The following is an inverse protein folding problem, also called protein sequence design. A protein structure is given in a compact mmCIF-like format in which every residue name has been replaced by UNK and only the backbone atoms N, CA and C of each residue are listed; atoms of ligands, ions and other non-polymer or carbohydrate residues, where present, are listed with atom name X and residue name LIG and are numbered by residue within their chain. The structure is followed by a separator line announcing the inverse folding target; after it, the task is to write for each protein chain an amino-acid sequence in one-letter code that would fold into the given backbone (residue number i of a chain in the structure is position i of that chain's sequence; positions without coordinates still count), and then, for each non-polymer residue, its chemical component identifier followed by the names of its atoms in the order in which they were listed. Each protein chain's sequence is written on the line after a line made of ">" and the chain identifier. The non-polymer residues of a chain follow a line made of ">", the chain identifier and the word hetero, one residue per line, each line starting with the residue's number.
data_IF_540869650906
#
_entry.id   IF_540869650906
#
_cell.length_a   1.000
_cell.length_b   1.000
_cell.length_c   1.000
_cell.angle_alpha   90.00
_cell.angle_beta   90.00
_cell.angle_gamma   90.00
#
_symmetry.space_group_name_H-M   'P 1'
#
loop_
_entity.id
_entity.type
_entity.pdbx_description
1 polymer ?
#
# COMPACT_ATOMS: atom_id res chain seq x y z
N UNK A 1 -29.14 33.72 11.94
CA UNK A 1 -29.30 34.87 12.16
C UNK A 1 -28.41 35.63 12.66
N UNK A 2 -27.67 35.32 13.43
CA UNK A 2 -27.08 36.01 14.63
C UNK A 2 -25.85 36.53 14.28
N UNK A 3 -25.13 36.02 12.76
CA UNK A 3 -24.08 36.52 12.11
C UNK A 3 -24.43 37.28 10.55
N UNK A 4 -25.38 38.14 10.77
CA UNK A 4 -25.81 38.60 9.58
C UNK A 4 -26.86 39.74 9.99
N UNK A 5 -26.57 40.27 11.09
CA UNK A 5 -27.20 41.50 11.90
C UNK A 5 -28.34 41.35 12.04
N UNK A 6 -28.37 40.16 12.54
CA UNK A 6 -29.95 40.11 13.56
C UNK A 6 -29.78 40.75 14.58
N UNK A 7 -29.31 41.60 15.24
CA UNK A 7 -29.17 42.83 16.28
C UNK A 7 -29.77 43.78 15.68
N UNK A 8 -29.78 44.32 14.23
CA UNK A 8 -30.12 45.04 13.40
C UNK A 8 -32.32 44.66 13.24
N UNK A 9 -32.10 43.78 12.94
CA UNK A 9 -33.60 42.82 12.32
C UNK A 9 -34.18 42.88 13.94
N UNK A 10 -33.47 42.40 14.34
CA UNK A 10 -34.34 42.81 16.66
C UNK A 10 -35.30 44.01 16.29
N UNK A 11 -33.90 45.34 16.73
CA UNK A 11 -33.99 46.76 16.74
C UNK A 11 -35.52 46.98 15.95
N UNK A 12 -35.43 46.43 15.02
CA UNK A 12 -36.46 46.86 13.81
C UNK A 12 -37.85 46.19 13.96
N UNK A 13 -37.92 44.76 14.41
CA UNK A 13 -39.31 44.26 15.17
C UNK A 13 -39.70 44.86 15.71
N UNK A 14 -39.16 44.95 17.12
CA UNK A 14 -39.07 46.13 18.02
C UNK A 14 -39.18 47.61 17.98
N UNK A 15 -39.02 47.98 17.09
CA UNK A 15 -39.48 49.44 16.69
C UNK A 15 -40.48 49.59 16.21
N UNK A 16 -41.07 48.34 15.42
CA UNK A 16 -42.25 48.25 14.64
C UNK A 16 -43.24 47.73 15.94
N UNK A 17 -43.24 47.67 16.97
CA UNK A 17 -44.00 46.70 18.15
C UNK A 17 -44.98 45.77 17.54
N UNK A 18 -44.45 44.67 16.70
CA UNK A 18 -44.75 43.73 16.30
C UNK A 18 -44.90 42.17 17.58
N UNK A 19 -46.36 41.78 17.32
CA UNK A 19 -46.36 40.56 18.27
C UNK A 19 -45.88 39.58 17.73
N UNK A 20 -45.19 38.33 18.48
CA UNK A 20 -44.50 37.69 18.24
C UNK A 20 -45.24 36.46 17.24
N UNK A 21 -46.36 36.05 16.89
CA UNK A 21 -47.34 35.99 16.47
C UNK A 21 -47.82 36.29 15.24
N UNK A 22 -47.69 37.49 14.87
CA UNK A 22 -48.00 38.17 13.61
C UNK A 22 -46.74 37.75 12.51
N UNK A 23 -47.97 36.87 11.25
CA UNK A 23 -47.45 37.31 9.81
C UNK A 23 -46.64 38.50 9.29
N UNK A 24 -45.00 38.45 9.19
CA UNK A 24 -44.81 39.65 8.94
C UNK A 24 -44.57 39.78 7.34
N UNK A 25 -45.50 40.65 6.58
CA UNK A 25 -45.86 40.93 5.13
C UNK A 25 -45.12 42.29 4.53
N UNK A 26 -43.92 42.03 4.95
CA UNK A 26 -42.99 43.51 4.96
C UNK A 26 -41.83 42.83 3.93
N UNK A 27 -41.90 43.56 2.68
CA UNK A 27 -41.16 43.36 1.31
C UNK A 27 -39.37 44.07 1.78
N UNK A 28 -39.66 44.49 2.78
CA UNK A 28 -38.52 44.79 3.05
C UNK A 28 -37.47 43.98 4.71
N UNK A 29 -38.09 43.09 5.01
CA UNK A 29 -37.43 42.19 5.80
C UNK A 29 -37.56 40.81 4.83
N UNK A 30 -38.32 40.87 3.75
CA UNK A 30 -38.21 39.64 3.06
C UNK A 30 -37.35 39.60 1.93
N UNK A 31 -36.53 40.88 1.87
CA UNK A 31 -35.01 41.25 1.05
C UNK A 31 -34.09 40.71 1.72
N UNK A 32 -33.78 41.11 3.29
CA UNK A 32 -33.29 40.76 3.95
C UNK A 32 -32.71 39.51 4.28
N UNK A 33 -34.03 38.63 4.15
CA UNK A 33 -34.41 37.22 4.58
C UNK A 33 -33.78 36.43 3.67
N UNK A 34 -33.45 36.99 2.23
CA UNK A 34 -33.42 36.37 0.96
C UNK A 34 -32.08 36.82 0.76
N UNK A 35 -31.90 38.02 1.28
CA UNK A 35 -30.34 38.50 1.02
C UNK A 35 -29.18 37.46 2.17
N UNK A 36 -29.94 37.49 3.23
CA UNK A 36 -29.05 36.34 4.25
C UNK A 36 -28.66 34.62 3.70
N UNK A 37 -30.20 34.65 3.37
CA UNK A 37 -30.37 33.37 2.75
C UNK A 37 -28.90 33.09 1.20
N UNK A 38 -29.04 34.15 0.15
CA UNK A 38 -27.68 33.67 0.01
C UNK A 38 -26.56 34.26 -0.24
N UNK A 39 -26.37 34.92 0.68
CA UNK A 39 -24.92 34.63 1.45
C UNK A 39 -24.51 33.82 1.92
N UNK A 40 -25.65 32.67 2.81
CA UNK A 40 -25.47 31.67 3.72
C UNK A 40 -25.22 30.29 2.36
N UNK A 41 -25.89 30.53 1.50
CA UNK A 41 -25.71 29.63 0.43
C UNK A 41 -24.44 29.31 -0.89
N UNK A 42 -23.74 31.13 -0.91
CA UNK A 42 -22.59 31.07 -1.17
C UNK A 42 -21.13 30.85 -0.26
N UNK A 43 -21.67 30.86 1.10
CA UNK A 43 -20.70 30.28 1.91
C UNK A 43 -20.55 28.64 1.78
N UNK A 44 -21.80 28.04 1.56
CA UNK A 44 -21.73 26.76 1.53
C UNK A 44 -21.63 26.08 0.88
N UNK A 45 -21.61 27.04 -0.79
CA UNK A 45 -21.31 26.52 -2.12
C UNK A 45 -19.21 26.65 -2.54
N UNK A 46 -19.15 27.65 -1.27
CA UNK A 46 -18.00 27.86 -1.63
C UNK A 46 -17.12 26.54 -0.61
N UNK A 47 -17.70 26.21 0.18
CA UNK A 47 -17.26 25.06 1.28
C UNK A 47 -17.06 24.07 0.57
N UNK A 48 -18.42 23.31 -0.66
CA UNK A 48 -18.37 22.33 -0.76
C UNK A 48 -18.05 22.26 -2.28
N UNK A 49 -17.26 23.44 -3.00
CA UNK A 49 -16.43 23.38 -3.98
C UNK A 49 -15.22 23.02 -3.57
N UNK A 50 -14.72 23.98 -2.06
CA UNK A 50 -13.08 23.36 -1.56
C UNK A 50 -12.66 22.23 -1.57
N UNK A 51 -14.10 21.54 -0.91
CA UNK A 51 -13.81 20.23 -0.61
C UNK A 51 -13.63 19.35 -1.97
N UNK A 52 -14.49 19.42 -3.03
CA UNK A 52 -15.02 18.60 -4.20
C UNK A 52 -13.23 18.96 -4.98
N UNK A 53 -12.29 19.95 -4.55
CA UNK A 53 -11.43 20.02 -5.09
C UNK A 53 -10.06 19.30 -4.44
N UNK A 54 -10.12 19.31 -3.61
CA UNK A 54 -9.43 18.20 -2.62
C UNK A 54 -9.84 17.35 -2.91
N UNK A 55 -10.79 16.52 -2.70
CA UNK A 55 -11.21 15.43 -3.22
C UNK A 55 -11.09 14.22 -4.22
N UNK A 56 -11.00 16.01 -5.50
CA UNK A 56 -10.69 15.32 -7.04
C UNK A 56 -8.97 14.58 -6.77
N UNK A 57 -8.14 15.57 -6.21
CA UNK A 57 -6.84 15.04 -6.52
C UNK A 57 -6.90 13.68 -6.03
N UNK A 58 -7.39 12.99 -4.60
CA UNK A 58 -7.02 11.96 -4.07
C UNK A 58 -8.06 10.89 -5.16
N UNK A 59 -8.92 11.53 -5.25
CA UNK A 59 -9.73 10.24 -6.36
C UNK A 59 -8.83 10.09 -7.59
N UNK A 60 -8.39 11.08 -8.56
CA UNK A 60 -7.03 10.53 -9.86
C UNK A 60 -6.51 9.98 -9.19
N UNK A 61 -5.66 9.64 -7.82
CA UNK A 61 -4.33 9.01 -7.61
C UNK A 61 -4.63 7.48 -7.20
N UNK A 62 -5.78 7.49 -6.49
CA UNK A 62 -6.99 6.76 -6.58
C UNK A 62 -7.33 5.73 -7.87
N UNK A 63 -7.61 6.27 -9.11
CA UNK A 63 -7.98 5.61 -10.01
C UNK A 63 -7.37 5.13 -10.61
N UNK A 64 -5.96 5.92 -10.93
CA UNK A 64 -4.52 4.92 -11.46
C UNK A 64 -4.13 3.69 -10.51
N UNK A 65 -3.75 4.22 -9.23
CA UNK A 65 -3.29 2.67 -8.78
C UNK A 65 -4.20 1.63 -8.70
N UNK A 66 -5.80 1.67 -8.43
CA UNK A 66 -6.62 0.55 -8.85
C UNK A 66 -6.74 0.42 -9.90
N UNK A 67 -6.67 0.73 -11.12
CA UNK A 67 -6.33 0.35 -12.64
C UNK A 67 -5.21 -0.14 -12.32
N UNK A 68 -4.05 0.13 -11.77
CA UNK A 68 -2.80 -0.59 -11.92
C UNK A 68 -3.14 -1.99 -11.09
N UNK A 69 -3.72 -2.24 -10.03
CA UNK A 69 -3.75 -3.52 -8.54
C UNK A 69 -4.64 -3.97 -9.89
N UNK A 70 -5.78 -3.68 -10.45
CA UNK A 70 -6.60 -4.41 -11.53
C UNK A 70 -6.02 -5.03 -12.45
N UNK A 71 -4.87 -4.89 -13.10
CA UNK A 71 -4.48 -5.50 -14.16
C UNK A 71 -3.61 -6.43 -13.52
N UNK A 72 -2.47 -6.13 -12.36
CA UNK A 72 -1.74 -7.39 -11.85
C UNK A 72 -2.77 -8.46 -11.44
N UNK A 73 -3.94 -8.13 -10.87
CA UNK A 73 -5.02 -8.91 -10.43
C UNK A 73 -5.60 -10.07 -11.26
N UNK A 74 -6.02 -9.25 -12.77
CA UNK A 74 -6.34 -9.82 -13.83
C UNK A 74 -5.39 -10.91 -14.44
N UNK A 75 -4.00 -11.09 -14.45
CA UNK A 75 -2.90 -11.91 -14.34
C UNK A 75 -2.33 -11.30 -16.09
N UNK A 76 -2.28 -9.90 -15.63
CA UNK A 76 -1.25 -9.40 -16.48
C UNK A 76 -0.05 -10.32 -16.26
N UNK A 77 0.86 -10.14 -17.55
CA UNK A 77 2.48 -10.80 -17.38
C UNK A 77 2.96 -9.51 -17.01
N UNK A 78 3.55 -9.61 -15.59
CA UNK A 78 4.60 -8.70 -14.84
C UNK A 78 5.76 -8.50 -15.57
N UNK A 79 6.50 -9.31 -16.21
CA UNK A 79 7.92 -9.56 -16.61
C UNK A 79 8.46 -8.72 -17.28
N UNK A 80 7.86 -7.76 -18.38
CA UNK A 80 8.28 -6.42 -18.80
C UNK A 80 8.52 -5.46 -17.87
N UNK A 81 7.14 -5.35 -16.80
CA UNK A 81 6.96 -4.73 -16.03
C UNK A 81 8.23 -4.25 -15.07
N UNK A 82 8.12 -5.34 -14.48
CA UNK A 82 9.68 -5.32 -13.62
C UNK A 82 10.57 -5.29 -14.14
N UNK A 83 11.32 -5.83 -15.25
CA UNK A 83 12.07 -5.19 -15.83
C UNK A 83 12.24 -3.92 -16.19
N UNK A 84 11.36 -3.15 -16.38
CA UNK A 84 11.28 -1.47 -16.64
C UNK A 84 11.51 -1.36 -15.00
N UNK A 85 11.11 -1.34 -14.06
CA UNK A 85 11.13 -1.58 -12.86
C UNK A 85 12.42 -1.34 -12.25
N UNK A 86 13.37 -2.36 -12.64
CA UNK A 86 14.79 -3.12 -12.39
C UNK A 86 15.67 -1.17 -12.30
N UNK A 87 15.35 -1.07 -14.40
CA UNK A 87 15.89 -0.07 -15.12
C UNK A 87 15.37 1.28 -14.04
N UNK A 88 14.67 1.63 -14.04
CA UNK A 88 14.19 2.61 -13.32
C UNK A 88 14.65 3.13 -11.85
N UNK A 89 14.72 1.68 -11.50
CA UNK A 89 15.64 1.71 -10.04
C UNK A 89 17.25 1.92 -9.96
N UNK A 90 17.79 1.15 -11.01
CA UNK A 90 18.96 1.33 -11.45
C UNK A 90 19.56 3.08 -11.53
N UNK A 91 18.59 3.53 -12.49
CA UNK A 91 18.85 5.12 -12.66
C UNK A 91 18.61 6.02 -11.74
N UNK A 92 17.60 5.60 -11.02
CA UNK A 92 17.66 6.60 -9.64
C UNK A 92 18.39 6.49 -8.81
N UNK A 93 19.09 5.47 -8.59
CA UNK A 93 19.81 5.13 -8.06
C UNK A 93 21.32 5.76 -8.31
N UNK A 94 21.73 5.71 -9.60
CA UNK A 94 22.97 6.02 -10.24
C UNK A 94 22.49 8.17 -10.14
N UNK A 95 21.76 8.41 -10.65
CA UNK A 95 21.06 9.61 -10.62
C UNK A 95 21.12 10.38 -9.03
N UNK A 96 21.64 9.91 -7.97
CA UNK A 96 21.56 10.16 -6.72
C UNK A 96 22.97 10.38 -6.28
N UNK A 97 23.57 9.03 -6.86
CA UNK A 97 24.88 8.47 -6.26
C UNK A 97 25.90 9.22 -7.04
N UNK A 98 25.20 9.98 -8.61
CA UNK A 98 26.31 10.02 -9.50
C UNK A 98 26.06 11.45 -10.05
N UNK A 99 26.47 12.58 -9.71
CA UNK A 99 26.20 13.98 -10.03
C UNK A 99 26.40 14.06 -12.00
N UNK A 100 25.52 14.37 -12.56
CA UNK A 100 25.98 14.91 -14.37
C UNK A 100 26.64 15.72 -14.38
N UNK A 101 28.19 15.29 -13.41
CA UNK A 101 29.35 16.32 -14.10
C UNK A 101 30.45 15.64 -14.49
N UNK A 102 31.15 16.76 -15.44
CA UNK A 102 32.61 16.11 -15.90
C UNK A 102 33.76 15.82 -14.86
N UNK A 103 33.75 16.11 -14.12
CA UNK A 103 34.30 16.08 -12.77
C UNK A 103 34.17 14.48 -11.84
N UNK A 104 35.00 13.31 -12.14
CA UNK A 104 34.78 12.05 -11.01
C UNK A 104 35.16 11.95 -10.12
N UNK A 105 35.65 12.73 -8.95
CA UNK A 105 36.12 12.69 -7.87
C UNK A 105 34.73 13.59 -7.27
N UNK A 106 33.96 13.82 -7.98
CA UNK A 106 32.50 14.08 -7.15
C UNK A 106 31.74 12.73 -7.11
N UNK A 107 32.04 11.56 -7.91
CA UNK A 107 31.37 10.37 -8.00
C UNK A 107 31.62 9.44 -6.71
N UNK A 108 30.44 9.88 -5.92
CA UNK A 108 29.92 8.60 -5.13
C UNK A 108 29.56 6.95 -5.25
N UNK A 109 30.87 6.62 -5.92
CA UNK A 109 30.74 5.28 -6.33
C UNK A 109 30.52 4.33 -5.12
N UNK A 110 31.24 4.43 -4.22
CA UNK A 110 31.00 3.63 -2.45
C UNK A 110 29.64 3.51 -2.21
N UNK A 111 29.01 4.71 -2.47
CA UNK A 111 27.35 4.96 -1.55
C UNK A 111 26.90 4.37 -2.84
N UNK A 112 26.79 4.27 -4.21
CA UNK A 112 26.41 3.49 -4.67
C UNK A 112 26.52 1.96 -5.04
N UNK A 113 27.61 1.60 -4.40
CA UNK A 113 27.89 0.66 -4.35
C UNK A 113 27.57 -0.39 -2.66
N UNK A 114 27.06 0.43 -1.54
CA UNK A 114 26.42 0.33 -0.17
C UNK A 114 24.73 0.08 -0.92
N UNK A 115 24.12 0.85 -1.70
CA UNK A 115 22.77 0.85 -1.83
C UNK A 115 22.47 -0.36 -2.71
N UNK A 116 23.79 -1.07 -3.86
CA UNK A 116 23.01 -2.41 -4.06
C UNK A 116 23.80 -3.58 -3.36
N UNK A 117 24.15 -3.00 -2.14
CA UNK A 117 25.24 -4.58 -1.96
C UNK A 117 24.61 -5.57 -0.71
N UNK A 118 24.69 -6.47 -1.49
CA UNK A 118 23.58 -8.10 -0.87
C UNK A 118 22.56 -7.91 -1.80
N UNK A 119 22.38 -7.42 -2.55
CA UNK A 119 21.21 -7.88 -3.80
C UNK A 119 21.22 -7.50 -4.92
N UNK A 120 22.06 -6.48 -5.37
CA UNK A 120 22.50 -7.21 -7.12
C UNK A 120 24.07 -7.35 -6.85
N UNK A 121 24.40 -6.18 -6.04
CA UNK A 121 26.12 -5.84 -5.88
C UNK A 121 26.69 -6.58 -5.11
N UNK A 122 28.47 -6.94 -5.31
CA UNK A 122 29.17 -7.48 -4.10
C UNK A 122 30.05 -6.81 -3.70
N UNK A 123 31.03 -6.86 -2.63
CA UNK A 123 32.23 -5.71 -2.22
C UNK A 123 32.77 -5.67 -3.21
N UNK A 124 33.38 -6.42 -4.45
CA UNK A 124 34.13 -6.36 -5.47
C UNK A 124 33.61 -5.10 -6.72
N UNK A 125 32.24 -5.08 -6.37
CA UNK A 125 31.69 -4.58 -7.97
C UNK A 125 32.10 -3.06 -8.14
N UNK A 126 32.24 -2.35 -9.20
CA UNK A 126 32.46 -0.73 -8.44
C UNK A 126 33.73 -0.43 -8.63
N UNK A 127 34.79 -1.12 -8.46
CA UNK A 127 36.28 -0.98 -7.92
C UNK A 127 37.12 -0.81 -9.31
N UNK A 128 37.01 0.42 -10.02
CA UNK A 128 37.47 1.13 -10.81
C UNK A 128 38.94 1.70 -10.72
N UNK A 129 40.02 1.48 -11.10
CA UNK A 129 41.49 2.27 -11.48
C UNK A 129 41.24 3.50 -11.91
N UNK A 130 41.38 4.45 -11.17
CA UNK A 130 41.93 5.96 -12.00
C UNK A 130 41.43 6.16 -13.51
N UNK A 131 42.66 5.41 -14.09
CA UNK A 131 42.22 4.90 -15.46
C UNK A 131 41.17 4.34 -16.32
N UNK A 132 40.84 3.56 -15.31
CA UNK A 132 38.40 3.58 -15.92
C UNK A 132 37.73 3.93 -16.08
N UNK A 133 38.08 4.99 -14.22
CA UNK A 133 37.17 5.89 -14.12
C UNK A 133 37.23 6.61 -15.55
N UNK A 134 37.98 7.14 -15.79
CA UNK A 134 38.30 8.65 -16.63
C UNK A 134 37.34 8.19 -17.85
N UNK A 135 37.52 6.93 -18.77
CA UNK A 135 36.42 6.45 -19.56
C UNK A 135 35.18 6.01 -19.06
N UNK A 136 35.09 5.72 -18.10
CA UNK A 136 33.45 5.35 -17.58
C UNK A 136 32.23 6.69 -17.85
N UNK A 137 31.56 6.48 -18.82
CA UNK A 137 30.37 7.29 -18.60
C UNK A 137 29.33 6.87 -17.81
N UNK A 138 28.01 7.69 -17.43
CA UNK A 138 26.95 7.25 -16.51
C UNK A 138 26.15 6.17 -17.16
N UNK A 139 25.57 6.06 -17.98
CA UNK A 139 24.99 5.60 -19.31
C UNK A 139 25.44 3.69 -19.32
N UNK A 140 26.73 3.85 -19.64
CA UNK A 140 27.67 2.81 -19.22
C UNK A 140 27.54 2.08 -17.91
N UNK A 141 27.83 2.60 -16.86
CA UNK A 141 27.23 2.46 -15.47
C UNK A 141 25.75 1.98 -15.13
N UNK A 142 25.04 2.96 -16.03
CA UNK A 142 23.77 1.84 -15.97
C UNK A 142 23.51 0.70 -16.20
N UNK A 143 24.29 0.73 -17.52
CA UNK A 143 23.76 -0.50 -18.36
C UNK A 143 24.40 -1.56 -17.35
N UNK A 144 25.74 -1.46 -16.69
CA UNK A 144 26.55 -2.32 -16.25
C UNK A 144 25.92 -3.36 -15.07
N UNK A 145 24.89 -1.95 -14.23
CA UNK A 145 24.45 -2.37 -12.78
C UNK A 145 22.70 -3.36 -13.60
N UNK A 146 22.33 -2.14 -14.46
CA UNK A 146 21.23 -3.14 -15.01
C UNK A 146 21.32 -4.74 -15.63
N UNK A 147 22.47 -4.62 -16.40
CA UNK A 147 22.84 -5.75 -17.23
C UNK A 147 23.11 -6.88 -15.78
N UNK A 148 23.91 -7.00 -14.78
CA UNK A 148 23.70 -7.67 -13.73
C UNK A 148 22.79 -7.76 -13.17
N UNK A 149 22.00 -6.83 -12.79
CA UNK A 149 20.65 -7.50 -12.16
C UNK A 149 19.53 -8.22 -13.20
N UNK A 150 19.57 -8.01 -14.61
CA UNK A 150 18.95 -8.85 -15.23
C UNK A 150 19.59 -10.61 -15.02
N UNK A 151 20.58 -10.74 -15.33
CA UNK A 151 21.53 -11.95 -15.52
C UNK A 151 21.15 -12.58 -13.56
N UNK A 152 21.34 -12.06 -12.62
CA UNK A 152 20.98 -12.47 -11.00
C UNK A 152 19.22 -12.72 -11.58
N UNK A 153 18.57 -11.92 -11.89
CA UNK A 153 16.78 -11.85 -12.32
C UNK A 153 16.27 -13.52 -12.83
N UNK A 154 16.99 -13.60 -13.79
CA UNK A 154 16.78 -14.94 -14.49
C UNK A 154 17.38 -15.79 -14.46
N UNK A 155 18.49 -15.97 -13.23
CA UNK A 155 19.16 -17.26 -12.80
C UNK A 155 18.28 -17.52 -12.11
N UNK A 156 17.33 -16.23 -10.73
CA UNK A 156 16.37 -16.84 -9.93
C UNK A 156 15.14 -17.42 -10.63
N UNK A 157 14.30 -16.86 -11.18
CA UNK A 157 13.31 -17.31 -12.57
C UNK A 157 13.61 -18.53 -12.90
N UNK A 158 15.09 -19.09 -13.63
CA UNK A 158 15.53 -20.58 -13.68
C UNK A 158 15.23 -21.53 -12.22
N UNK A 159 15.96 -20.94 -11.28
CA UNK A 159 15.51 -21.71 -10.08
C UNK A 159 14.37 -22.05 -9.44
N UNK A 160 13.46 -20.92 -9.46
CA UNK A 160 12.10 -21.35 -9.16
C UNK A 160 11.21 -21.68 -10.13
N UNK A 161 11.40 -21.75 -11.46
CA UNK A 161 10.41 -21.93 -12.28
C UNK A 161 9.75 -20.51 -12.71
N UNK A 162 9.02 -20.05 -14.19
CA UNK A 162 8.34 -19.43 -14.67
C UNK A 162 7.11 -19.38 -13.82
N UNK A 163 6.34 -19.86 -13.66
CA UNK A 163 5.16 -19.87 -12.93
C UNK A 163 5.32 -19.72 -11.50
N UNK A 164 6.21 -20.11 -10.74
CA UNK A 164 6.18 -19.26 -9.40
C UNK A 164 6.69 -17.98 -9.00
N UNK A 165 7.70 -18.03 -10.32
CA UNK A 165 8.27 -16.39 -10.31
C UNK A 165 6.92 -15.60 -10.60
N UNK A 166 6.25 -15.54 -11.26
CA UNK A 166 5.11 -15.08 -11.80
C UNK A 166 4.01 -14.78 -10.29
N UNK A 167 4.25 -15.94 -9.93
CA UNK A 167 2.94 -15.67 -8.90
C UNK A 167 3.83 -14.79 -7.51
N UNK A 168 5.46 -14.77 -7.33
CA UNK A 168 5.89 -14.03 -6.33
C UNK A 168 6.13 -12.71 -6.88
N UNK A 169 5.96 -12.31 -7.81
CA UNK A 169 6.23 -10.95 -8.64
C UNK A 169 4.98 -10.20 -8.42
N UNK A 170 3.93 -11.07 -8.50
CA UNK A 170 2.36 -10.51 -8.33
C UNK A 170 2.38 -10.46 -6.56
N UNK A 171 2.70 -11.52 -5.68
CA UNK A 171 2.47 -10.77 -4.00
C UNK A 171 3.11 -9.90 -3.60
N UNK A 172 4.73 -9.58 -4.26
CA UNK A 172 5.27 -8.92 -3.72
C UNK A 172 4.78 -7.10 -3.95
N UNK A 173 4.07 -7.23 -5.38
CA UNK A 173 3.93 -5.99 -6.33
C UNK A 173 2.74 -5.62 -5.32
N UNK A 174 2.01 -6.59 -5.03
CA UNK A 174 0.27 -6.37 -4.42
C UNK A 174 0.37 -5.64 -2.79
N UNK A 175 1.17 -6.51 -2.40
CA UNK A 175 1.64 -6.05 -0.84
C UNK A 175 2.07 -4.87 -1.09
N UNK A 176 3.67 -4.19 -1.74
CA UNK A 176 4.01 -2.88 -1.33
C UNK A 176 3.07 -1.72 -2.09
N UNK A 177 2.82 -1.86 -3.41
CA UNK A 177 1.37 -0.86 -3.23
C UNK A 177 0.27 -1.38 -2.32
N UNK A 178 -0.10 -1.88 -1.63
CA UNK A 178 -1.41 -1.50 -0.47
C UNK A 178 -0.24 -1.32 0.67
N UNK A 179 0.62 -1.50 1.26
CA UNK A 179 0.89 -1.10 2.14
C UNK A 179 1.37 0.79 1.88
N UNK A 180 2.06 0.85 0.93
CA UNK A 180 2.16 2.20 0.26
C UNK A 180 1.02 3.32 0.51
N UNK A 181 -0.08 2.70 -0.43
CA UNK A 181 -0.87 3.26 -0.91
C UNK A 181 -1.43 3.54 0.42
N UNK A 182 -1.82 2.74 1.07
CA UNK A 182 -2.31 3.27 2.96
C UNK A 182 -1.60 4.29 3.86
N UNK A 183 -0.30 4.48 3.66
CA UNK A 183 0.56 5.50 4.18
C UNK A 183 0.45 6.36 3.23
N UNK A 184 -0.02 6.22 2.23
CA UNK A 184 0.06 7.77 1.54
C UNK A 184 -1.51 8.72 1.52
N UNK A 185 -2.10 7.79 2.00
CA UNK A 185 -3.89 8.17 1.83
C UNK A 185 -3.39 8.60 3.60
N UNK A 186 -2.89 8.46 4.58
CA UNK A 186 -3.10 9.18 5.42
C UNK A 186 -1.93 10.02 5.50
N UNK A 187 -0.73 10.12 4.74
CA UNK A 187 0.12 11.49 4.70
C UNK A 187 -0.83 12.57 3.73
N UNK A 188 -1.55 12.22 2.80
CA UNK A 188 -2.44 13.15 2.41
C UNK A 188 -3.44 13.88 3.14
N UNK A 189 -3.66 13.05 4.12
CA UNK A 189 -4.94 13.60 5.01
C UNK A 189 -4.15 14.48 6.10
N UNK A 190 -2.54 14.17 6.50
CA UNK A 190 -2.56 15.38 7.01
C UNK A 190 -1.46 16.36 6.48
N UNK A 191 -1.05 16.22 4.94
CA UNK A 191 -1.16 17.56 4.11
C UNK A 191 -1.98 18.16 4.09
N UNK A 192 -3.51 17.68 3.86
CA UNK A 192 -4.92 18.31 3.94
C UNK A 192 -5.04 19.55 5.25
N UNK A 193 -4.74 18.86 6.73
CA UNK A 193 -4.93 19.36 7.75
C UNK A 193 -3.67 20.60 8.20
N UNK A 194 -2.39 20.61 7.16
CA UNK A 194 -1.86 21.71 7.23
C UNK A 194 -1.82 22.81 6.30
N UNK A 195 -2.89 22.01 4.89
CA UNK A 195 -2.29 23.21 4.04
C UNK A 195 -3.16 24.35 4.14
N UNK A 196 -3.90 24.49 5.28
CA UNK A 196 -4.48 26.31 5.01
C UNK A 196 -3.87 26.68 5.93
N UNK A 197 -2.29 26.85 6.87
CA UNK A 197 -1.47 27.40 7.03
C UNK A 197 -0.64 28.29 6.06
N UNK A 198 -0.88 27.68 5.18
CA UNK A 198 0.37 28.53 3.57
C UNK A 198 -0.34 29.45 3.18
N UNK A 199 -1.73 29.37 3.50
CA UNK A 199 -2.91 30.66 2.98
C UNK A 199 -2.42 32.19 3.67
N UNK A 200 -1.53 32.04 4.80
CA UNK A 200 -0.81 32.88 5.43
C UNK A 200 0.28 33.58 4.45
N UNK A 201 0.57 32.56 3.74
CA UNK A 201 2.03 33.51 2.38
C UNK A 201 0.90 33.40 1.54
N UNK A 202 -0.44 34.04 1.42
CA UNK A 202 -0.60 34.55 0.02
C UNK A 202 -0.83 33.26 -0.94
N UNK A 203 -0.61 31.87 -1.03
CA UNK A 203 -0.48 31.20 -1.67
C UNK A 203 -2.12 29.88 -1.64
N UNK A 204 -2.47 29.79 -2.76
CA UNK A 204 -3.74 28.99 -3.13
C UNK A 204 -3.89 27.66 -2.43
N UNK A 205 -4.32 27.68 -1.10
CA UNK A 205 -4.34 25.66 -0.32
C UNK A 205 -4.12 24.74 -1.64
N UNK A 206 -6.04 24.97 -2.35
CA UNK A 206 -5.73 24.00 -3.22
C UNK A 206 -4.73 23.38 -4.39
N UNK A 207 -4.17 24.46 -5.34
CA UNK A 207 -3.07 24.46 -5.84
C UNK A 207 -1.93 23.98 -5.21
N UNK A 208 -1.46 24.72 -3.94
CA UNK A 208 -0.31 23.82 -3.11
C UNK A 208 -0.41 22.41 -2.86
N UNK A 209 -1.31 21.94 -2.28
CA UNK A 209 -2.16 20.65 -2.09
C UNK A 209 -1.69 19.79 -3.31
N UNK A 210 -2.51 20.57 -4.18
CA UNK A 210 -2.05 19.96 -5.96
C UNK A 210 -1.14 19.63 -6.36
N UNK A 211 0.32 20.49 -5.96
CA UNK A 211 1.76 20.39 -6.10
C UNK A 211 1.95 19.46 -5.45
N UNK A 212 2.00 19.73 -3.87
CA UNK A 212 2.63 18.59 -3.01
C UNK A 212 2.23 17.34 -2.67
N UNK A 213 0.60 16.99 -3.50
CA UNK A 213 0.42 15.89 -3.48
C UNK A 213 0.54 14.82 -4.80
N UNK A 214 1.06 15.98 -5.98
CA UNK A 214 2.03 15.05 -6.70
C UNK A 214 2.95 14.60 -6.31
N UNK A 215 3.96 15.58 -5.68
CA UNK A 215 5.15 15.26 -5.70
C UNK A 215 5.09 14.10 -4.34
N UNK A 216 4.34 13.94 -3.25
CA UNK A 216 4.14 12.49 -2.76
C UNK A 216 3.76 11.48 -3.17
N UNK A 217 2.96 11.56 -4.37
CA UNK A 217 2.71 10.80 -5.23
C UNK A 217 3.90 10.22 -6.25
N UNK A 218 5.01 10.51 -6.62
CA UNK A 218 5.59 10.84 -7.39
C UNK A 218 7.04 9.43 -6.42
N UNK A 219 6.85 10.22 -5.11
CA UNK A 219 8.00 9.24 -3.83
C UNK A 219 7.40 8.19 -4.13
N UNK A 220 5.94 8.21 -3.39
CA UNK A 220 5.10 6.66 -3.13
C UNK A 220 5.42 5.85 -4.32
N UNK A 221 5.47 6.24 -5.87
CA UNK A 221 5.65 5.18 -6.55
C UNK A 221 6.91 4.83 -6.77
N UNK A 222 7.77 5.72 -6.91
CA UNK A 222 9.45 5.01 -6.97
C UNK A 222 9.90 4.53 -5.22
N UNK A 223 9.50 4.43 -4.23
CA UNK A 223 9.51 3.55 -3.19
C UNK A 223 8.73 2.52 -3.31
N UNK A 224 7.61 2.16 -4.25
CA UNK A 224 6.78 0.87 -4.76
C UNK A 224 7.89 0.14 -5.36
N UNK A 225 8.50 0.52 -6.54
CA UNK A 225 9.53 0.56 -7.03
C UNK A 225 10.32 -0.43 -6.45
N UNK A 226 11.29 0.88 -5.85
CA UNK A 226 12.72 0.34 -5.15
C UNK A 226 12.44 -0.84 -4.05
N UNK A 227 11.01 -0.90 -3.49
CA UNK A 227 11.02 -2.16 -2.43
C UNK A 227 10.31 -3.40 -2.96
N UNK A 228 9.69 -3.20 -4.51
CA UNK A 228 9.54 -4.63 -4.97
C UNK A 228 10.98 -5.12 -5.73
N UNK A 229 11.63 -4.39 -6.55
CA UNK A 229 12.51 -5.09 -6.65
C UNK A 229 13.20 -5.33 -5.67
N UNK A 230 13.97 -5.06 -4.90
CA UNK A 230 14.65 -4.83 -3.84
C UNK A 230 13.95 -6.65 -2.81
N UNK A 231 12.66 -6.28 -2.83
CA UNK A 231 12.06 -7.60 -2.19
C UNK A 231 12.21 -8.90 -3.12
N UNK A 232 12.42 -8.55 -4.85
CA UNK A 232 12.15 -9.68 -4.95
C UNK A 232 13.23 -10.34 -5.31
N UNK A 233 14.85 -9.61 -5.08
CA UNK A 233 16.34 -10.23 -5.37
C UNK A 233 16.74 -10.77 -3.53
N UNK A 234 15.65 -10.07 -2.67
CA UNK A 234 15.94 -10.50 -1.11
C UNK A 234 15.52 -11.64 -0.66
N UNK A 235 14.16 -11.80 -1.26
CA UNK A 235 13.10 -12.96 -0.90
C UNK A 235 13.37 -14.14 -1.21
N UNK A 236 14.27 -15.49 -0.52
CA UNK A 236 14.91 -16.77 -0.56
C UNK A 236 13.00 -17.70 -0.51
N UNK A 237 12.40 -18.44 -1.79
CA UNK A 237 11.32 -18.91 -1.63
C UNK A 237 12.13 -20.63 -0.49
N UNK A 238 11.55 -20.84 0.09
CA UNK A 238 11.52 -21.75 0.54
C UNK A 238 10.55 -22.78 0.12
N UNK A 239 11.40 -23.98 -0.84
CA UNK A 239 10.37 -24.16 -1.55
C UNK A 239 10.38 -25.72 -0.39
N UNK A 240 9.37 -26.06 0.35
CA UNK A 240 9.30 -27.59 1.21
C UNK A 240 8.88 -28.42 0.36
N UNK A 241 10.07 -29.41 -0.22
CA UNK A 241 10.05 -30.62 -0.69
C UNK A 241 9.11 -31.56 0.33
N UNK A 242 7.48 -31.58 -0.53
CA UNK A 242 6.74 -32.35 0.67
C UNK A 242 7.73 -33.46 1.11
N UNK A 243 7.26 -33.45 2.53
CA UNK A 243 7.71 -34.15 3.62
C UNK A 243 7.27 -35.88 2.56
N UNK A 244 8.65 -36.43 2.10
CA UNK A 244 8.81 -37.76 1.81
C UNK A 244 8.34 -38.97 3.09
N UNK A 245 6.60 -39.32 2.76
CA UNK A 245 6.11 -40.17 4.16
C UNK A 245 6.70 -40.96 3.69
N UNK A 246 7.81 -41.25 4.75
CA UNK A 246 8.41 -42.61 4.95
C UNK A 246 7.42 -43.35 5.85
N UNK A 247 7.34 -44.61 4.81
CA UNK A 247 6.22 -45.49 5.25
C UNK A 247 6.91 -46.20 6.25
N UNK A 248 6.11 -45.46 7.47
CA UNK A 248 6.86 -46.28 8.69
C UNK A 248 5.96 -47.69 9.27
N UNK A 249 5.44 -48.17 8.51
CA UNK A 249 4.63 -49.13 8.64
C UNK A 249 5.33 -50.01 7.70
N UNK A 250 5.89 -51.02 7.88
CA UNK A 250 6.15 -52.23 7.08
C UNK A 250 5.14 -53.14 7.40
N UNK A 251 4.82 -53.58 6.38
CA UNK A 251 3.73 -54.53 5.60
C UNK A 251 4.10 -55.70 6.75
N UNK A 252 3.06 -55.93 7.87
CA UNK A 252 3.06 -57.21 8.65
C UNK A 252 2.62 -58.25 8.07
N UNK A 253 2.75 -59.14 7.26
CA UNK A 253 2.63 -59.88 6.69
C UNK A 253 1.69 -61.46 7.46
N UNK A 254 0.77 -60.96 8.13
CA UNK A 254 -0.30 -61.53 8.37
C UNK A 254 0.30 -63.44 7.88
N UNK A 255 0.99 -64.28 8.93
CA UNK A 255 0.81 -65.18 9.00
C UNK A 255 -0.65 -66.16 9.11
N UNK A 256 -0.73 -66.64 8.21
CA UNK A 256 -1.88 -67.66 8.58
C UNK A 256 -1.77 -69.19 8.99
N UNK A 257 -1.24 -68.95 10.16
CA UNK A 257 -0.52 -70.21 10.92
C UNK A 257 -1.89 -70.75 11.62
N UNK A 258 -2.20 -72.41 11.25
CA UNK A 258 -3.37 -72.99 11.54
C UNK A 258 -2.93 -73.60 13.08
N UNK A 259 -4.15 -73.52 13.54
CA UNK A 259 -4.85 -74.73 14.74
C UNK A 259 -4.22 -74.91 16.13
N UNK A 260 -4.59 -73.96 16.86
CA UNK A 260 -4.39 -74.78 18.49
C UNK A 260 -5.67 -74.23 19.56
N UNK A 261 -6.48 -74.77 19.01
CA UNK A 261 -7.44 -75.07 20.59
C UNK A 261 -7.31 -74.07 21.93
N UNK A 262 -8.41 -73.36 22.20
CA UNK A 262 -8.22 -72.83 23.56
C UNK A 262 -9.34 -71.72 23.35
N UNK A 263 -10.48 -71.53 24.10
CA UNK A 263 -11.53 -70.57 24.33
C UNK A 263 -10.84 -69.58 24.84
N UNK A 264 -11.20 -68.30 24.40
CA UNK A 264 -11.72 -67.27 25.04
C UNK A 264 -12.25 -66.13 24.51
N UNK A 265 -13.29 -65.85 24.72
CA UNK A 265 -13.77 -64.59 23.87
C UNK A 265 -13.75 -63.72 24.09
N UNK A 266 -13.32 -62.43 23.92
CA UNK A 266 -12.68 -61.26 24.88
C UNK A 266 -14.18 -60.19 24.20
N UNK A 267 -14.79 -59.98 25.29
CA UNK A 267 -16.00 -59.27 24.94
C UNK A 267 -15.30 -57.80 24.20
N UNK A 268 -16.37 -57.26 23.85
CA UNK A 268 -16.23 -56.25 23.31
C UNK A 268 -16.36 -54.91 24.20
N UNK A 269 -15.26 -54.65 24.45
CA UNK A 269 -15.39 -53.01 25.41
C UNK A 269 -16.46 -52.39 24.87
N UNK A 270 -17.58 -52.41 25.44
CA UNK A 270 -18.33 -50.91 25.04
C UNK A 270 -18.28 -49.41 25.49
N UNK A 271 -17.45 -48.89 24.55
CA UNK A 271 -16.93 -47.20 24.36
C UNK A 271 -18.54 -46.47 25.06
N UNK A 272 -18.08 -45.94 26.28
CA UNK A 272 -19.32 -45.00 27.41
C UNK A 272 -19.78 -43.91 26.36
N UNK A 273 -21.49 -43.86 26.55
CA UNK A 273 -22.43 -42.64 25.76
C UNK A 273 -21.93 -41.43 25.48
N UNK A 274 -21.37 -40.82 24.67
CA UNK A 274 -21.04 -39.70 23.90
C UNK A 274 -21.90 -38.37 24.73
N UNK A 275 -21.82 -37.46 25.44
CA UNK A 275 -22.02 -36.92 25.96
C UNK A 275 -22.98 -35.44 25.34
N UNK A 276 -23.68 -35.13 24.98
CA UNK A 276 -24.41 -34.17 24.07
C UNK A 276 -24.11 -32.81 24.83
N UNK A 277 -24.00 -31.74 24.14
CA UNK A 277 -24.12 -30.69 24.58
C UNK A 277 -25.18 -30.16 25.27
N UNK A 278 -26.74 -30.78 25.00
CA UNK A 278 -27.87 -30.60 26.08
C UNK A 278 -27.72 -31.41 26.85
N UNK A 279 -26.84 -32.41 27.61
CA UNK A 279 -26.93 -33.85 28.51
C UNK A 279 -26.03 -33.11 29.74
N UNK A 280 -27.22 -33.30 30.93
CA UNK A 280 -26.65 -32.83 32.48
C UNK A 280 -24.85 -32.99 32.25
N UNK A 281 -24.31 -31.80 33.10
CA UNK A 281 -22.83 -32.10 33.37
C UNK A 281 -22.47 -33.56 34.44
N UNK A 282 -21.61 -34.47 33.69
CA UNK A 282 -21.22 -35.70 34.89
C UNK A 282 -20.55 -35.11 36.25
N UNK A 283 -20.32 -33.93 36.68
CA UNK A 283 -19.55 -32.99 37.99
C UNK A 283 -20.63 -33.33 38.55
N UNK A 284 -21.91 -32.96 38.34
CA UNK A 284 -23.20 -32.95 39.16
C UNK A 284 -23.89 -31.91 39.53
N UNK A 285 -22.63 -30.45 38.70
CA UNK A 285 -23.24 -28.96 38.77
C UNK A 285 -24.85 -28.44 38.57
N UNK A 286 -25.24 -29.50 37.55
CA UNK A 286 -26.56 -29.20 37.33
C UNK A 286 -26.82 -28.21 35.95
N UNK A 287 -26.01 -27.80 35.25
CA UNK A 287 -25.35 -26.88 34.31
C UNK A 287 -25.40 -28.04 33.26
N UNK A 288 -25.69 -27.78 31.89
CA UNK A 288 -25.36 -28.37 30.56
C UNK A 288 -24.37 -28.22 30.29
N UNK A 289 -23.44 -28.90 29.30
CA UNK A 289 -22.13 -29.10 29.09
C UNK A 289 -21.71 -27.99 28.08
#
# INVERSE_FOLDING_TARGET
>A
MRLFGGERMQNMMEALNLEDDMPIENKMLTGTIESAQQKVEARNFGIRKNVLQFDDVMNRQREIIYDQRSKVLDGEDLHDNISKMIEAVVQTAVDQFIPDTDDKDDWNLDGLRGYFLGWVLTDDDLKYTDDQLFGLTREELVKDITDKARVLYAAKEEKLGSELMRELERVVLLRNVDAKWMDHIDAMDELKRGIYLRSYAQKDPVVEYRLEGFDMFEEMNNSIREDTVKMLFTIQVKTEEAPKREQVAKPTTASHGGDGDGSEKKQPIKKGKKIGRNDPCPCGSGKNV
#
